data_IF_054903215395
#
_entry.id   IF_054903215395
#
_cell.length_a   1.000
_cell.length_b   1.000
_cell.length_c   1.000
_cell.angle_alpha   90.00
_cell.angle_beta   90.00
_cell.angle_gamma   90.00
#
_symmetry.space_group_name_H-M   'P 1'
#
loop_
_entity.id
_entity.type
_entity.pdbx_description
1 polymer ?
#
# COMPACT_ATOMS: atom_id res chain seq x y z
N UNK A 1 -29.76 -30.57 -31.46
CA UNK A 1 -28.99 -30.70 -30.26
C UNK A 1 -29.30 -29.91 -29.11
N UNK A 2 -30.42 -29.37 -29.31
CA UNK A 2 -30.47 -27.58 -29.00
C UNK A 2 -31.34 -28.04 -27.11
N UNK A 3 -32.19 -29.02 -27.33
CA UNK A 3 -32.78 -28.93 -26.23
C UNK A 3 -31.73 -29.51 -24.53
N UNK A 4 -30.61 -30.31 -24.98
CA UNK A 4 -29.69 -30.79 -23.79
C UNK A 4 -28.99 -29.20 -23.04
N UNK A 5 -28.65 -28.25 -24.17
CA UNK A 5 -27.84 -26.83 -24.17
C UNK A 5 -29.35 -25.90 -23.06
N UNK A 6 -30.75 -25.81 -23.24
CA UNK A 6 -31.56 -25.53 -22.36
C UNK A 6 -31.57 -25.86 -21.21
N UNK A 7 -32.06 -27.06 -20.90
CA UNK A 7 -31.80 -27.63 -19.61
C UNK A 7 -30.74 -27.54 -18.66
N UNK A 8 -29.60 -27.40 -19.19
CA UNK A 8 -28.44 -27.00 -18.44
C UNK A 8 -28.18 -25.65 -18.34
N UNK A 9 -28.88 -24.83 -18.50
CA UNK A 9 -29.32 -23.40 -18.61
C UNK A 9 -30.22 -22.99 -17.40
N UNK A 10 -31.50 -23.58 -17.60
CA UNK A 10 -32.00 -23.79 -16.38
C UNK A 10 -32.21 -24.48 -15.04
N UNK A 11 -30.90 -25.35 -15.28
CA UNK A 11 -30.42 -26.10 -13.94
C UNK A 11 -29.66 -25.20 -13.26
N UNK A 12 -28.50 -24.40 -13.85
CA UNK A 12 -28.18 -23.20 -13.37
C UNK A 12 -28.59 -21.98 -13.11
N UNK A 13 -29.75 -21.81 -13.54
CA UNK A 13 -30.47 -20.47 -13.00
C UNK A 13 -31.65 -20.75 -11.54
N UNK A 14 -31.90 -22.37 -11.51
CA UNK A 14 -32.62 -23.08 -10.56
C UNK A 14 -31.54 -22.81 -9.19
N UNK A 15 -30.44 -23.55 -9.63
CA UNK A 15 -29.27 -23.44 -8.52
C UNK A 15 -28.69 -21.71 -8.26
N UNK A 16 -28.61 -20.50 -9.05
CA UNK A 16 -28.33 -19.59 -8.58
C UNK A 16 -29.64 -18.98 -7.80
N UNK A 17 -30.99 -19.47 -7.94
CA UNK A 17 -32.07 -19.16 -7.37
C UNK A 17 -31.85 -19.69 -6.07
N UNK A 18 -31.84 -20.98 -5.79
CA UNK A 18 -31.77 -21.46 -4.37
C UNK A 18 -30.68 -21.14 -3.51
N UNK A 19 -29.10 -20.99 -4.05
CA UNK A 19 -28.07 -19.99 -3.84
C UNK A 19 -28.71 -18.52 -3.44
N UNK A 20 -29.50 -17.88 -4.00
CA UNK A 20 -29.69 -16.47 -3.33
C UNK A 20 -31.25 -16.57 -1.96
N UNK A 21 -32.39 -17.52 -2.24
CA UNK A 21 -33.02 -17.95 -0.86
C UNK A 21 -32.21 -18.16 0.29
N UNK A 22 -31.52 -19.09 0.23
CA UNK A 22 -30.44 -19.49 1.25
C UNK A 22 -29.46 -18.57 1.61
N UNK A 23 -29.49 -17.54 1.18
CA UNK A 23 -28.70 -16.35 1.58
C UNK A 23 -29.59 -15.43 1.79
N UNK A 24 -30.72 -15.33 1.84
CA UNK A 24 -31.35 -14.43 2.29
C UNK A 24 -32.09 -15.11 3.38
N UNK A 25 -32.65 -16.04 3.70
CA UNK A 25 -33.02 -16.79 4.99
C UNK A 25 -31.92 -17.44 5.86
N UNK A 26 -30.41 -17.13 5.50
CA UNK A 26 -29.64 -16.44 6.53
C UNK A 26 -29.28 -15.46 7.32
N UNK A 27 -29.90 -14.75 5.91
CA UNK A 27 -30.06 -13.38 6.64
C UNK A 27 -30.40 -13.06 7.59
N UNK A 28 -32.53 -13.35 7.16
CA UNK A 28 -33.07 -13.49 7.77
C UNK A 28 -33.48 -14.08 9.37
N UNK A 29 -33.16 -15.35 9.36
CA UNK A 29 -32.59 -16.03 10.46
C UNK A 29 -31.35 -16.01 11.49
N UNK A 30 -30.71 -14.70 11.47
CA UNK A 30 -29.62 -14.26 12.03
C UNK A 30 -28.32 -15.09 12.17
N UNK A 31 -28.45 -16.03 11.10
CA UNK A 31 -27.32 -17.38 11.15
C UNK A 31 -26.34 -16.38 9.85
N UNK A 32 -26.30 -15.41 9.93
CA UNK A 32 -25.02 -14.84 8.80
C UNK A 32 -23.86 -14.44 9.21
N UNK A 33 -22.81 -15.39 9.10
CA UNK A 33 -21.51 -15.56 8.99
C UNK A 33 -20.77 -14.71 8.97
N UNK A 34 -21.20 -13.53 7.56
CA UNK A 34 -19.96 -12.79 6.97
C UNK A 34 -20.42 -11.34 7.13
N UNK A 35 -19.26 -10.54 7.48
CA UNK A 35 -19.24 -8.95 7.20
C UNK A 35 -20.24 -8.46 7.05
N UNK A 36 -20.93 -7.48 7.37
CA UNK A 36 -22.35 -6.90 7.02
C UNK A 36 -22.39 -5.75 6.55
N UNK A 37 -20.83 -5.26 6.38
CA UNK A 37 -20.02 -3.54 5.79
C UNK A 37 -20.90 -4.10 3.79
N UNK A 38 -21.52 -2.99 3.09
CA UNK A 38 -22.13 -2.96 2.09
C UNK A 38 -20.72 -2.27 1.28
N UNK A 39 -20.11 -3.13 0.10
CA UNK A 39 -19.65 -2.69 -0.76
C UNK A 39 -19.90 -1.96 -1.80
N UNK A 40 -20.13 -0.69 -1.75
CA UNK A 40 -21.80 0.03 -2.61
C UNK A 40 -21.06 -0.27 -4.08
N UNK A 41 -19.68 0.32 -4.56
CA UNK A 41 -19.43 -0.23 -6.16
C UNK A 41 -19.44 -1.37 -6.30
N UNK A 42 -19.17 -2.31 -5.87
CA UNK A 42 -19.74 -4.09 -6.05
C UNK A 42 -21.15 -4.36 -6.12
N UNK A 43 -22.24 -3.59 -5.32
CA UNK A 43 -23.72 -3.81 -4.66
C UNK A 43 -23.52 -5.25 -3.97
N UNK A 44 -22.49 -5.65 -3.44
CA UNK A 44 -22.72 -6.56 -2.53
C UNK A 44 -22.18 -6.24 -0.84
N UNK A 45 -22.31 -7.25 0.49
CA UNK A 45 -22.25 -7.43 1.34
C UNK A 45 -20.37 -7.75 1.08
N UNK A 46 -20.01 -7.37 2.09
CA UNK A 46 -18.32 -7.84 2.42
C UNK A 46 -18.34 -9.87 2.82
N UNK A 47 -17.62 -10.69 1.98
CA UNK A 47 -17.75 -11.80 1.70
C UNK A 47 -16.81 -12.34 2.77
N UNK A 48 -16.07 -11.43 3.62
CA UNK A 48 -15.25 -12.16 4.77
C UNK A 48 -15.98 -12.68 6.05
N UNK A 49 -15.39 -13.45 6.71
CA UNK A 49 -16.19 -13.76 7.83
C UNK A 49 -16.18 -12.64 9.13
N UNK A 50 -17.22 -12.41 10.10
CA UNK A 50 -17.48 -12.03 11.23
C UNK A 50 -16.37 -12.41 12.11
N UNK A 51 -16.08 -11.48 12.92
CA UNK A 51 -15.08 -11.34 13.78
C UNK A 51 -15.80 -12.26 15.07
N UNK A 52 -16.44 -12.91 15.88
CA UNK A 52 -16.91 -13.24 16.84
C UNK A 52 -17.05 -12.05 17.90
N UNK A 53 -18.23 -11.55 18.43
CA UNK A 53 -18.90 -10.83 18.68
C UNK A 53 -19.39 -9.34 18.20
N UNK A 54 -18.70 -9.08 16.73
CA UNK A 54 -19.36 -8.30 15.91
C UNK A 54 -19.80 -8.59 14.91
N UNK A 55 -21.01 -7.60 14.15
CA UNK A 55 -21.09 -7.51 12.85
C UNK A 55 -20.48 -7.76 11.74
N UNK A 56 -19.24 -7.00 11.59
CA UNK A 56 -17.99 -6.83 10.66
C UNK A 56 -16.69 -7.77 10.73
N UNK A 57 -16.10 -7.97 9.85
CA UNK A 57 -14.78 -8.39 9.27
C UNK A 57 -13.68 -7.91 10.25
N UNK A 58 -12.63 -8.42 10.34
CA UNK A 58 -11.90 -7.15 10.77
C UNK A 58 -10.97 -5.98 9.76
N UNK A 59 -11.67 -6.04 9.16
CA UNK A 59 -10.84 -4.95 7.88
C UNK A 59 -12.42 -4.09 7.75
N UNK A 60 -13.21 -4.15 8.27
CA UNK A 60 -14.50 -3.50 8.47
C UNK A 60 -14.80 -3.15 9.95
N UNK A 61 -14.43 -3.41 10.68
CA UNK A 61 -14.56 -3.49 12.04
C UNK A 61 -14.27 -1.58 12.68
N UNK A 62 -15.48 -1.02 13.24
CA UNK A 62 -15.46 0.19 13.53
C UNK A 62 -14.49 0.11 14.33
N UNK A 63 -13.52 1.49 14.60
CA UNK A 63 -12.80 2.03 15.78
C UNK A 63 -13.77 1.75 17.15
N UNK A 64 -14.96 1.87 17.26
CA UNK A 64 -15.50 1.70 18.54
C UNK A 64 -15.93 0.51 19.04
N UNK A 65 -16.03 -0.92 18.22
CA UNK A 65 -15.85 -2.21 18.28
C UNK A 65 -14.69 -2.98 18.69
N UNK A 66 -14.64 -3.18 20.09
CA UNK A 66 -13.96 -3.64 20.51
C UNK A 66 -13.72 -5.14 20.25
N UNK A 67 -14.43 -5.92 19.32
CA UNK A 67 -14.35 -7.40 19.24
C UNK A 67 -13.23 -7.57 18.19
N UNK A 68 -12.13 -7.79 19.22
CA UNK A 68 -10.55 -7.94 19.13
C UNK A 68 -10.00 -9.24 18.73
N UNK A 69 -9.61 -9.87 17.49
CA UNK A 69 -9.32 -11.20 17.14
C UNK A 69 -7.79 -11.62 18.54
N UNK A 70 -8.01 -12.80 18.81
CA UNK A 70 -6.74 -13.43 19.83
C UNK A 70 -5.91 -12.90 19.67
N UNK A 71 -5.20 -12.62 18.36
CA UNK A 71 -3.88 -12.14 18.00
C UNK A 71 -4.11 -10.71 18.52
N UNK A 72 -5.01 -9.66 18.08
CA UNK A 72 -5.46 -8.31 18.84
C UNK A 72 -4.94 -7.96 20.04
N UNK A 73 -5.53 -9.07 20.79
CA UNK A 73 -5.91 -8.95 22.41
C UNK A 73 -4.96 -9.02 23.15
N UNK A 74 -4.17 -9.77 22.15
CA UNK A 74 -2.29 -9.73 23.13
C UNK A 74 -1.65 -8.21 23.10
N UNK A 75 -2.19 -7.07 22.41
CA UNK A 75 -1.55 -6.10 22.48
C UNK A 75 -2.77 -4.79 22.79
N UNK A 76 -1.64 -3.52 23.12
CA UNK A 76 -2.44 -2.53 23.98
C UNK A 76 -3.65 -2.01 23.33
N UNK A 77 -4.98 -1.61 23.82
CA UNK A 77 -5.85 -1.39 23.51
C UNK A 77 -5.65 -0.14 22.08
N UNK A 78 -4.89 1.08 22.64
CA UNK A 78 -3.99 1.86 22.06
C UNK A 78 -3.24 1.42 20.34
N UNK A 79 -2.63 0.35 20.63
CA UNK A 79 -1.88 0.11 19.52
C UNK A 79 -2.79 -0.99 18.19
N UNK A 80 -4.03 -1.09 18.93
CA UNK A 80 -4.84 -2.02 18.22
C UNK A 80 -5.62 -1.46 17.40
N UNK A 81 -5.53 0.03 16.93
CA UNK A 81 -6.04 0.80 15.90
C UNK A 81 -5.25 0.76 14.27
N UNK A 82 -5.91 0.80 13.83
CA UNK A 82 -5.35 0.86 11.99
C UNK A 82 -4.90 2.18 11.66
N UNK A 83 -3.70 2.36 11.32
CA UNK A 83 -3.33 3.39 10.94
C UNK A 83 -2.74 3.48 8.87
N UNK A 84 -3.20 4.56 8.60
CA UNK A 84 -2.51 4.21 7.01
C UNK A 84 -1.13 4.06 6.45
N UNK A 85 -0.86 3.49 5.73
CA UNK A 85 0.66 3.05 5.74
C UNK A 85 1.35 4.53 5.58
N UNK A 86 2.64 4.43 5.56
CA UNK A 86 3.21 5.47 5.51
C UNK A 86 3.77 6.38 4.39
N UNK A 87 3.79 4.54 3.13
CA UNK A 87 4.55 4.68 1.76
C UNK A 87 3.42 4.83 0.93
N UNK A 88 2.28 4.23 1.44
CA UNK A 88 0.94 4.45 0.62
C UNK A 88 -0.42 4.83 1.25
N UNK A 89 -1.34 5.78 1.04
CA UNK A 89 -2.28 5.66 1.84
C UNK A 89 -3.80 4.94 1.17
N UNK A 90 -3.34 4.12 0.08
CA UNK A 90 -4.14 3.10 -0.25
C UNK A 90 -4.34 2.08 0.89
N UNK A 91 -3.31 1.68 1.66
CA UNK A 91 -4.15 0.64 2.39
C UNK A 91 -4.17 1.17 3.94
N UNK A 92 -4.52 0.10 4.84
CA UNK A 92 -4.05 0.85 6.16
C UNK A 92 -4.03 -0.61 7.06
N UNK A 93 -2.90 -0.48 8.08
CA UNK A 93 -2.22 -1.58 8.80
C UNK A 93 -2.67 -1.25 10.49
N UNK A 94 -2.64 -2.70 10.99
CA UNK A 94 -2.54 -2.01 12.12
C UNK A 94 -1.28 -1.70 13.20
N UNK A 95 -1.38 -0.32 13.98
CA UNK A 95 -0.14 0.29 14.11
C UNK A 95 1.02 -0.83 14.93
N UNK A 96 0.45 -2.02 15.96
CA UNK A 96 1.60 -2.59 16.48
C UNK A 96 2.00 -3.62 15.15
N UNK A 97 1.76 -3.76 13.79
CA UNK A 97 2.65 -4.27 12.95
C UNK A 97 2.94 -3.40 11.48
N UNK A 98 2.99 -2.00 11.97
CA UNK A 98 3.14 -1.47 10.85
C UNK A 98 5.03 -1.19 10.57
N UNK A 99 5.70 -1.30 11.53
CA UNK A 99 6.94 -1.54 11.55
C UNK A 99 7.48 -2.79 10.55
N UNK A 100 6.71 -3.87 11.11
CA UNK A 100 6.96 -4.97 10.11
C UNK A 100 6.66 -5.17 8.79
N UNK A 101 5.29 -4.55 8.48
CA UNK A 101 4.62 -4.39 7.48
C UNK A 101 4.99 -3.26 6.32
N UNK A 102 5.94 -2.14 6.54
CA UNK A 102 6.99 -1.10 5.64
C UNK A 102 7.69 -2.13 5.28
N UNK A 103 8.76 -3.27 5.86
CA UNK A 103 9.38 -4.01 5.03
C UNK A 103 9.09 -5.11 4.05
N UNK A 104 7.69 -5.18 4.39
CA UNK A 104 7.36 -6.19 2.96
C UNK A 104 6.13 -5.19 2.15
N UNK A 105 5.91 -3.87 2.24
CA UNK A 105 4.91 -3.17 1.36
C UNK A 105 5.28 -3.11 0.34
N UNK A 106 3.98 -3.62 -0.63
CA UNK A 106 4.19 -4.19 -2.16
C UNK A 106 4.67 -2.61 -2.81
N UNK A 107 4.60 -1.57 -2.18
CA UNK A 107 4.69 -0.28 -2.72
C UNK A 107 6.41 -0.01 -2.70
N UNK A 108 6.75 -0.66 -1.01
CA UNK A 108 8.27 -0.16 -1.01
C UNK A 108 8.98 -0.89 -2.14
N UNK A 109 8.87 -2.49 -2.21
CA UNK A 109 9.02 -3.11 -2.90
C UNK A 109 9.29 -2.98 -4.77
N UNK A 110 7.97 -2.16 -5.48
CA UNK A 110 7.63 -1.65 -6.58
C UNK A 110 8.89 -0.65 -6.78
N UNK A 111 8.84 0.30 -5.84
CA UNK A 111 10.03 1.37 -5.40
C UNK A 111 11.16 0.93 -5.91
N UNK A 112 11.62 0.02 -4.99
CA UNK A 112 12.82 -0.49 -5.09
C UNK A 112 13.68 -1.43 -5.91
N UNK A 113 12.95 -1.75 -6.56
CA UNK A 113 12.52 -2.82 -8.06
C UNK A 113 12.65 -1.28 -9.45
N UNK A 114 11.85 -0.40 -8.70
CA UNK A 114 12.06 0.60 -9.81
C UNK A 114 12.96 1.64 -10.24
N UNK A 115 13.94 1.61 -8.66
CA UNK A 115 15.13 2.09 -8.56
C UNK A 115 16.39 1.45 -9.29
N UNK A 116 16.20 0.20 -9.07
CA UNK A 116 17.01 -0.88 -10.20
C UNK A 116 17.21 -1.10 -11.31
N UNK A 117 16.37 -0.87 -12.15
CA UNK A 117 15.69 -0.86 -13.46
C UNK A 117 17.25 0.59 -14.02
N UNK A 118 17.98 0.13 -15.15
CA UNK A 118 19.13 0.98 -15.74
C UNK A 118 18.56 1.92 -16.40
N UNK A 119 17.23 2.24 -16.74
CA UNK A 119 16.91 3.38 -17.39
C UNK A 119 16.00 4.45 -16.37
N UNK A 120 16.08 4.04 -15.03
CA UNK A 120 15.17 4.33 -14.31
C UNK A 120 16.17 5.65 -14.11
N UNK A 121 15.94 7.22 -14.05
CA UNK A 121 16.40 8.08 -13.87
C UNK A 121 15.81 8.90 -12.90
N UNK A 122 16.24 9.25 -10.77
CA UNK A 122 15.01 9.65 -10.38
C UNK A 122 15.21 11.26 -10.82
N UNK A 123 13.86 11.87 -10.48
CA UNK A 123 13.27 13.31 -11.04
C UNK A 123 13.49 13.97 -12.47
N UNK A 124 13.75 12.74 -13.52
CA UNK A 124 14.30 13.28 -14.84
C UNK A 124 13.32 14.47 -15.09
N UNK A 125 11.55 13.85 -14.78
CA UNK A 125 10.65 14.77 -15.47
C UNK A 125 10.18 15.79 -14.05
N UNK A 126 10.72 16.07 -13.61
CA UNK A 126 10.34 16.82 -11.95
C UNK A 126 10.39 18.44 -12.50
N UNK A 127 11.32 18.51 -13.29
CA UNK A 127 10.87 20.37 -13.90
C UNK A 127 12.46 21.10 -13.41
N UNK A 128 13.45 20.32 -12.86
CA UNK A 128 14.19 20.93 -12.03
C UNK A 128 15.50 21.37 -13.26
N UNK A 129 15.18 20.09 -14.28
CA UNK A 129 15.97 20.96 -15.51
C UNK A 129 16.07 22.05 -15.93
N UNK A 130 15.32 23.04 -15.61
CA UNK A 130 15.39 24.47 -16.19
C UNK A 130 16.17 25.08 -14.91
N UNK A 131 15.98 25.01 -13.80
CA UNK A 131 16.81 26.01 -12.56
C UNK A 131 18.58 25.56 -12.87
N UNK A 132 18.96 24.49 -13.29
CA UNK A 132 20.74 24.69 -13.05
C UNK A 132 21.08 25.46 -14.21
N UNK A 133 20.34 25.65 -15.49
CA UNK A 133 21.23 27.28 -16.19
C UNK A 133 20.46 28.00 -16.15
N UNK A 134 19.49 28.58 -15.34
CA UNK A 134 19.22 29.97 -14.53
C UNK A 134 20.62 30.48 -13.98
N UNK A 135 21.20 28.88 -12.53
CA UNK A 135 22.38 29.26 -12.06
C UNK A 135 23.69 29.28 -12.69
N UNK A 136 24.09 28.30 -13.76
CA UNK A 136 25.23 28.63 -14.47
C UNK A 136 24.85 30.17 -15.61
N UNK A 137 23.85 30.53 -15.98
CA UNK A 137 24.04 31.91 -16.75
C UNK A 137 24.14 33.67 -15.71
N UNK A 138 24.09 33.03 -14.45
CA UNK A 138 24.15 34.30 -13.47
C UNK A 138 25.90 34.24 -13.09
N UNK A 139 26.36 32.89 -13.26
CA UNK A 139 28.17 32.76 -12.88
C UNK A 139 28.77 33.38 -14.24
N UNK A 140 28.76 33.54 -15.51
CA UNK A 140 29.27 33.35 -16.88
C UNK A 140 29.14 34.62 -16.98
N UNK A 141 28.90 35.34 -16.01
CA UNK A 141 29.41 37.06 -16.72
C UNK A 141 30.67 37.50 -15.93
N UNK A 142 31.67 36.96 -15.17
CA UNK A 142 32.83 36.89 -14.56
C UNK A 142 33.94 35.76 -15.08
N UNK A 143 34.96 36.36 -16.11
CA UNK A 143 36.01 35.76 -16.02
C UNK A 143 36.65 34.46 -16.99
N UNK A 144 36.80 35.34 -18.31
CA UNK A 144 38.18 34.36 -19.21
C UNK A 144 38.05 33.13 -19.16
N UNK A 145 38.29 32.59 -20.45
CA UNK A 145 38.89 31.36 -20.87
C UNK A 145 39.99 30.67 -20.21
N UNK A 146 40.62 29.51 -20.55
CA UNK A 146 41.16 28.76 -21.31
C UNK A 146 40.52 26.85 -21.58
N UNK A 147 39.99 26.49 -22.40
CA UNK A 147 40.54 24.90 -23.24
C UNK A 147 41.34 24.38 -22.96
N UNK A 148 39.89 22.92 -22.94
CA UNK A 148 40.33 21.59 -23.42
C UNK A 148 40.65 20.57 -22.53
N UNK A 149 39.49 19.60 -23.46
CA UNK A 149 39.29 17.82 -23.53
C UNK A 149 39.52 16.30 -22.10
N UNK A 150 38.86 15.67 -22.22
CA UNK A 150 38.58 14.46 -22.05
C UNK A 150 39.44 13.70 -21.51
N UNK A 151 37.91 12.41 -20.80
CA UNK A 151 37.91 11.30 -20.81
C UNK A 151 38.98 10.50 -19.50
N UNK A 152 37.63 9.73 -19.02
CA UNK A 152 38.69 8.37 -18.17
C UNK A 152 38.30 8.18 -16.82
N UNK A 153 37.52 7.48 -16.57
CA UNK A 153 37.93 6.42 -15.26
C UNK A 153 37.63 6.53 -14.02
N UNK A 154 37.27 6.49 -12.62
CA UNK A 154 37.48 5.40 -11.67
C UNK A 154 36.87 5.84 -10.42
N UNK A 155 36.34 5.03 -9.28
CA UNK A 155 35.85 4.60 -8.56
C UNK A 155 34.93 5.18 -7.82
N UNK A 156 33.70 4.21 -7.26
CA UNK A 156 32.66 4.35 -5.79
C UNK A 156 33.58 4.74 -4.87
N UNK A 157 33.96 5.40 -4.02
CA UNK A 157 34.31 5.54 -2.55
C UNK A 157 33.25 5.37 -1.68
N UNK A 158 32.79 4.58 -0.90
CA UNK A 158 31.97 4.62 0.00
C UNK A 158 32.36 5.45 1.37
N UNK A 159 31.31 6.50 1.97
CA UNK A 159 31.70 7.49 2.81
C UNK A 159 32.11 6.20 4.47
N UNK A 160 33.26 7.14 4.93
CA UNK A 160 34.03 6.44 6.08
C UNK A 160 32.60 6.22 7.27
N UNK A 161 32.84 5.30 8.30
CA UNK A 161 32.21 5.22 9.83
C UNK A 161 32.05 6.94 10.22
N UNK A 162 33.13 7.63 10.56
CA UNK A 162 33.07 9.05 11.02
C UNK A 162 32.05 9.86 10.27
N UNK A 163 32.07 9.45 8.54
CA UNK A 163 30.78 11.00 8.31
C UNK A 163 29.73 10.01 8.19
N UNK A 164 29.54 8.87 8.48
CA UNK A 164 27.67 8.35 8.94
C UNK A 164 27.58 8.75 10.06
N UNK A 165 28.48 8.79 11.43
CA UNK A 165 28.30 9.40 12.70
C UNK A 165 27.72 11.00 12.61
N UNK A 166 28.51 11.72 11.82
CA UNK A 166 28.17 13.21 11.54
C UNK A 166 26.86 13.31 10.99
N UNK A 167 26.39 12.75 10.39
CA UNK A 167 24.90 12.57 9.24
C UNK A 167 24.34 12.49 10.20
N UNK A 168 24.61 11.18 11.37
CA UNK A 168 23.48 10.65 12.34
C UNK A 168 23.17 12.10 13.09
N UNK A 169 24.29 12.49 14.09
CA UNK A 169 23.95 13.81 14.67
C UNK A 169 23.34 15.11 14.51
N UNK A 170 23.44 15.32 13.02
CA UNK A 170 22.76 16.57 12.35
C UNK A 170 21.34 15.97 12.62
N UNK A 171 20.84 14.69 12.30
CA UNK A 171 19.25 14.43 12.12
C UNK A 171 18.45 14.01 14.02
N UNK A 172 19.44 14.10 15.01
CA UNK A 172 18.82 14.19 16.38
C UNK A 172 19.18 15.23 17.35
N UNK A 173 20.02 16.41 16.59
CA UNK A 173 20.01 17.81 17.11
C UNK A 173 18.71 18.68 15.94
N UNK A 174 17.42 18.87 16.21
CA UNK A 174 16.01 19.44 16.64
C UNK A 174 15.61 19.45 17.35
#
# INVERSE_FOLDING_TARGET
METKRGAEQLARDAQRKRRKQAKAEAKEGGQWDRCMFKVVRKNRYCNIARVPGSQFCGNHLPDSDAATSKKSQKFKAASRRRVPCPVDTSHTVYEYDLAKHVLVCNRVKDVDIMKGLPYYSHNINSGSHCTEKIAEEMQASEVSETAVTKEGANEHSTPSAQEQQGIIDKLVGS
#
